data_IF_531888958811
#
_entry.id   IF_531888958811
#
_cell.length_a   1.000
_cell.length_b   1.000
_cell.length_c   1.000
_cell.angle_alpha   90.00
_cell.angle_beta   90.00
_cell.angle_gamma   90.00
#
_symmetry.space_group_name_H-M   'P 1'
#
loop_
_entity.id
_entity.type
_entity.pdbx_description
1 polymer ?
#
# COMPACT_ATOMS: atom_id res chain seq x y z
N UNK A 1 -4.63 -6.71 -4.74
CA UNK A 1 -4.56 -6.47 -6.08
C UNK A 1 -2.76 -5.94 -6.47
N UNK A 2 -2.65 -5.92 -8.11
CA UNK A 2 -1.40 -5.70 -8.33
C UNK A 2 -1.77 -4.28 -8.87
N UNK A 3 -0.63 -3.18 -9.01
CA UNK A 3 -0.31 -1.91 -9.49
C UNK A 3 -0.22 -1.98 -10.93
N UNK A 4 0.68 -2.89 -11.17
CA UNK A 4 1.31 -2.95 -12.45
C UNK A 4 0.49 -3.52 -14.07
N UNK A 5 -1.00 -3.77 -13.71
CA UNK A 5 -1.74 -4.38 -14.24
C UNK A 5 -2.86 -3.30 -14.95
N UNK A 6 -4.21 -3.77 -14.58
CA UNK A 6 -5.13 -3.10 -15.01
C UNK A 6 -5.32 -1.34 -14.32
N UNK A 7 -4.14 -1.33 -13.58
CA UNK A 7 -4.50 0.24 -12.66
C UNK A 7 -3.01 0.72 -13.35
N UNK A 8 -2.73 0.61 -14.23
CA UNK A 8 -1.82 1.04 -15.24
C UNK A 8 -0.46 2.21 -13.77
N UNK A 9 -0.16 1.29 -12.56
CA UNK A 9 0.58 1.84 -12.18
C UNK A 9 2.25 1.02 -12.53
N UNK A 10 3.05 1.48 -11.83
CA UNK A 10 4.25 1.27 -12.31
C UNK A 10 4.45 -0.85 -11.05
N UNK A 11 5.27 -1.39 -11.54
CA UNK A 11 6.17 -2.59 -11.02
C UNK A 11 6.53 -1.91 -9.34
N UNK A 12 6.55 -3.38 -8.76
CA UNK A 12 6.54 -3.14 -7.45
C UNK A 12 5.43 -2.84 -6.44
N UNK A 13 4.34 -2.60 -6.58
CA UNK A 13 2.87 -1.66 -6.10
C UNK A 13 1.78 -2.52 -6.07
N UNK A 14 1.10 -2.62 -5.13
CA UNK A 14 0.15 -3.21 -4.96
C UNK A 14 -1.27 -2.89 -3.96
N UNK A 15 -1.74 -3.64 -3.61
CA UNK A 15 -2.27 -3.21 -2.00
C UNK A 15 -2.93 -4.48 -1.69
N UNK A 16 -3.47 -4.54 -0.37
CA UNK A 16 -4.35 -5.84 0.08
C UNK A 16 -5.11 -5.03 0.80
N UNK A 17 -6.58 -5.68 0.77
CA UNK A 17 -7.13 -4.90 1.30
C UNK A 17 -8.06 -6.43 2.53
N UNK A 18 -8.26 -5.52 3.69
CA UNK A 18 -8.72 -6.49 4.93
C UNK A 18 -10.01 -5.84 5.26
N UNK A 19 -10.79 -6.70 5.76
CA UNK A 19 -12.21 -6.09 6.58
C UNK A 19 -12.08 -5.63 7.66
N UNK A 20 -12.36 -4.78 8.13
CA UNK A 20 -12.71 -4.45 9.34
C UNK A 20 -12.70 -5.03 10.25
N UNK A 21 -11.94 -4.82 11.72
CA UNK A 21 -11.70 -6.03 12.96
C UNK A 21 -11.14 -7.63 13.14
N UNK A 22 -10.91 -7.81 11.43
CA UNK A 22 -9.51 -8.54 11.19
C UNK A 22 -8.39 -8.38 11.65
N UNK A 23 -7.88 -9.12 12.87
CA UNK A 23 -6.65 -9.29 13.72
C UNK A 23 -5.76 -9.78 12.30
N UNK A 24 -4.37 -9.73 11.87
CA UNK A 24 -3.44 -10.33 11.28
C UNK A 24 -2.14 -9.99 11.87
N UNK A 25 -1.49 -11.02 11.96
CA UNK A 25 0.40 -11.14 12.49
C UNK A 25 0.89 -10.54 11.12
N UNK A 26 1.82 -9.45 11.94
CA UNK A 26 2.74 -9.05 10.90
C UNK A 26 3.84 -10.56 10.42
N UNK A 27 4.09 -10.21 8.89
CA UNK A 27 4.53 -11.09 8.32
C UNK A 27 6.24 -10.72 8.32
N UNK A 28 6.23 -9.75 8.56
CA UNK A 28 8.07 -8.90 8.53
C UNK A 28 7.76 -7.44 9.84
N UNK A 29 8.87 -7.88 10.34
CA UNK A 29 8.50 -6.01 11.58
C UNK A 29 10.05 -5.48 11.69
N UNK A 30 10.23 -4.69 11.49
CA UNK A 30 10.94 -3.42 11.80
C UNK A 30 11.11 -2.16 12.20
N UNK A 31 11.37 -1.29 11.53
CA UNK A 31 11.26 0.18 11.38
C UNK A 31 10.27 0.61 10.56
N UNK A 32 9.18 0.94 11.03
CA UNK A 32 8.06 1.50 10.39
C UNK A 32 8.01 2.47 9.80
N UNK A 33 9.11 3.73 10.07
CA UNK A 33 8.99 5.02 9.11
C UNK A 33 8.46 5.97 9.50
N UNK A 34 7.32 5.83 10.58
CA UNK A 34 6.41 6.79 11.20
C UNK A 34 7.08 6.69 12.77
N UNK A 35 6.98 5.91 13.47
CA UNK A 35 7.28 5.65 14.82
C UNK A 35 9.03 5.40 15.11
N UNK A 36 9.56 6.20 14.68
CA UNK A 36 10.96 6.44 15.00
C UNK A 36 11.60 6.05 16.69
N UNK A 37 10.47 6.18 17.82
CA UNK A 37 11.06 5.96 19.00
C UNK A 37 10.41 4.67 19.87
N UNK A 38 9.66 4.10 18.89
CA UNK A 38 8.95 2.84 19.37
C UNK A 38 10.09 1.96 19.11
N UNK A 39 10.21 1.31 20.27
CA UNK A 39 10.90 0.32 20.05
C UNK A 39 10.47 -1.28 19.50
N UNK A 40 8.69 -1.14 19.33
CA UNK A 40 7.92 -2.26 18.85
C UNK A 40 7.53 -1.22 17.26
N UNK A 41 7.69 -2.59 16.77
CA UNK A 41 6.54 -2.52 15.45
C UNK A 41 5.06 -2.30 15.87
N UNK A 42 4.86 -1.22 15.11
CA UNK A 42 3.67 -0.99 15.27
C UNK A 42 2.15 -2.17 15.13
N UNK A 43 0.88 -2.24 15.37
CA UNK A 43 -0.16 -3.32 15.60
C UNK A 43 -1.54 -2.82 15.33
N UNK A 44 -1.52 -1.42 14.86
CA UNK A 44 -2.42 -1.05 13.93
C UNK A 44 -2.51 -0.94 12.89
N UNK A 45 -3.25 -1.18 12.02
CA UNK A 45 -3.69 -1.13 10.38
C UNK A 45 -3.59 0.15 10.03
N UNK A 46 -2.98 0.67 8.52
CA UNK A 46 -2.35 -0.13 8.27
C UNK A 46 -0.53 -0.68 8.65
N UNK A 47 -0.27 -0.10 9.20
CA UNK A 47 1.44 0.08 9.75
C UNK A 47 1.64 -1.32 10.62
N UNK A 48 0.87 -2.10 10.96
CA UNK A 48 1.13 -3.09 11.49
C UNK A 48 1.23 -4.39 9.74
N UNK A 49 1.53 -4.18 9.00
CA UNK A 49 2.10 -4.97 7.48
C UNK A 49 2.85 -4.06 6.71
N UNK A 50 3.24 -3.24 7.12
CA UNK A 50 4.15 -1.94 6.15
C UNK A 50 5.26 -1.79 6.67
N UNK A 51 6.05 -2.59 7.22
CA UNK A 51 7.18 -2.53 7.91
C UNK A 51 8.73 -2.04 6.75
N UNK A 52 8.82 -1.17 7.32
CA UNK A 52 10.24 -0.58 6.40
C UNK A 52 10.14 0.50 5.26
N UNK A 53 10.90 1.15 5.00
CA UNK A 53 10.66 2.60 3.67
C UNK A 53 9.53 1.87 2.72
N UNK A 54 8.67 2.89 3.05
CA UNK A 54 7.67 2.35 1.77
C UNK A 54 7.87 2.93 0.27
N UNK A 55 7.75 2.42 -1.12
CA UNK A 55 7.35 2.87 -2.04
C UNK A 55 7.28 3.65 -2.54
N UNK A 56 7.79 4.81 -1.94
CA UNK A 56 6.97 6.12 -1.96
C UNK A 56 7.12 6.41 -3.85
N UNK A 57 8.12 6.59 -4.94
CA UNK A 57 7.71 6.47 -5.68
C UNK A 57 6.89 5.55 -6.63
N UNK A 58 7.16 4.21 -6.53
CA UNK A 58 5.97 3.43 -6.74
C UNK A 58 4.39 3.40 -6.54
N UNK A 59 4.54 4.71 -5.08
CA UNK A 59 3.08 4.77 -4.81
C UNK A 59 2.53 5.78 -5.91
N UNK A 60 3.48 6.65 -6.07
CA UNK A 60 2.94 8.59 -6.51
C UNK A 60 2.80 8.01 -8.19
N UNK A 61 3.65 6.61 -8.93
CA UNK A 61 2.98 6.41 -9.77
C UNK A 61 1.95 5.69 -10.23
N UNK A 62 1.64 4.62 -8.73
CA UNK A 62 0.11 3.74 -8.81
C UNK A 62 -1.10 4.65 -8.97
N UNK A 63 -0.97 6.21 -7.79
CA UNK A 63 -1.68 6.78 -7.64
C UNK A 63 -2.49 7.61 -8.88
N UNK A 64 -1.21 8.33 -10.05
CA UNK A 64 -1.38 8.41 -11.43
C UNK A 64 -2.15 7.90 -11.85
N UNK A 65 -1.74 6.36 -12.21
CA UNK A 65 -2.50 5.10 -12.94
C UNK A 65 -4.04 5.24 -12.54
N UNK A 66 -4.38 4.98 -11.15
CA UNK A 66 -5.77 5.24 -10.49
C UNK A 66 -6.61 6.51 -10.98
N UNK A 67 -5.71 7.57 -11.13
CA UNK A 67 -6.37 8.69 -11.05
C UNK A 67 -6.80 8.96 -12.63
N UNK A 68 -5.79 8.81 -14.00
CA UNK A 68 -6.28 8.43 -14.96
C UNK A 68 -7.30 7.53 -14.82
N UNK A 69 -7.75 6.62 -14.74
CA UNK A 69 -8.85 5.52 -14.44
C UNK A 69 -10.15 6.51 -14.14
N UNK A 70 -10.19 7.46 -12.79
CA UNK A 70 -10.68 7.71 -12.41
C UNK A 70 -11.34 8.78 -13.16
N UNK A 71 -10.37 9.58 -13.87
CA UNK A 71 -11.00 10.88 -14.97
C UNK A 71 -11.89 10.06 -15.91
N UNK A 72 -10.93 8.97 -16.37
CA UNK A 72 -11.57 8.60 -18.18
C UNK A 72 -12.76 7.47 -17.67
N UNK A 73 -12.67 7.11 -16.42
CA UNK A 73 -13.55 6.17 -16.02
C UNK A 73 -13.96 4.69 -16.61
N UNK A 74 -13.99 3.92 -15.55
CA UNK A 74 -13.83 2.18 -15.58
C UNK A 74 -14.72 1.95 -16.97
N UNK A 75 -15.97 2.60 -16.98
CA UNK A 75 -16.55 1.99 -18.56
C UNK A 75 -15.57 1.67 -19.82
N UNK A 76 -14.90 2.69 -19.87
CA UNK A 76 -14.40 3.30 -21.11
C UNK A 76 -12.74 2.55 -21.59
N UNK A 77 -12.37 1.94 -20.49
CA UNK A 77 -11.19 1.12 -20.08
C UNK A 77 -11.09 -0.16 -20.52
#
# INVERSE_FOLDING_TARGET
FTGHKSLFGPQGTGGLCIVPDLDIAPLVEGGSGTHTFDERHPRFMPEALEAGTVNAHGLAGLAAGVRYIEETGVDAI
#
